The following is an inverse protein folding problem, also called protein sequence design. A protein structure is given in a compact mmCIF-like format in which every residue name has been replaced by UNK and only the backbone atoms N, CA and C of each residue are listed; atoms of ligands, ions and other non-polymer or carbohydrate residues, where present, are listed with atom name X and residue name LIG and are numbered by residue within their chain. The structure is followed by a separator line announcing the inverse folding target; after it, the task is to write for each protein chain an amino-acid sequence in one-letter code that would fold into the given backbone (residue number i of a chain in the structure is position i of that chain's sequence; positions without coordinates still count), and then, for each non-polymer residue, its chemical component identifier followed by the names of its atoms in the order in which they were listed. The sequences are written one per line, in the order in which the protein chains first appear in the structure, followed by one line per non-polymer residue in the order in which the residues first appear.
data_IF_477370832331
#
_entry.id   IF_477370832331
#
_cell.length_a   1.000
_cell.length_b   1.000
_cell.length_c   1.000
_cell.angle_alpha   90.00
_cell.angle_beta   90.00
_cell.angle_gamma   90.00
#
_symmetry.space_group_name_H-M   'P 1'
#
loop_
_entity.id
_entity.type
_entity.pdbx_description
1 polymer ?
#
# COMPACT_ATOMS: atom_id res chain seq x y z
N UNK A 1 26.40 -11.27 -3.43
CA UNK A 1 25.63 -11.50 -1.94
C UNK A 1 26.17 -10.50 -0.70
N UNK A 2 26.45 -9.14 -0.90
CA UNK A 2 27.12 -8.39 0.05
C UNK A 2 26.16 -8.17 1.33
N UNK A 3 24.78 -8.95 1.43
CA UNK A 3 23.57 -8.26 2.60
C UNK A 3 23.78 -8.90 4.24
N UNK A 4 24.80 -9.64 4.02
CA UNK A 4 25.10 -10.59 5.43
C UNK A 4 25.68 -9.68 6.30
N UNK A 5 27.07 -9.30 5.80
CA UNK A 5 27.30 -8.07 6.70
C UNK A 5 26.86 -6.98 6.89
N UNK A 6 26.02 -6.32 5.91
CA UNK A 6 25.03 -5.19 6.58
C UNK A 6 24.31 -5.23 7.94
N UNK A 7 23.71 -6.82 7.69
CA UNK A 7 22.43 -7.23 8.91
C UNK A 7 23.24 -7.52 9.90
N UNK A 8 24.62 -7.50 10.32
CA UNK A 8 25.58 -8.12 11.49
C UNK A 8 25.78 -7.00 12.12
N UNK A 9 25.95 -6.01 10.95
CA UNK A 9 26.11 -4.35 12.06
C UNK A 9 24.68 -3.94 12.61
N UNK A 10 23.37 -4.46 12.05
CA UNK A 10 22.38 -4.12 12.44
C UNK A 10 21.76 -4.58 13.69
N UNK A 11 22.46 -5.39 14.23
CA UNK A 11 22.11 -6.30 15.22
C UNK A 11 21.04 -6.94 15.09
N UNK A 12 20.32 -7.79 13.66
CA UNK A 12 19.48 -8.39 13.17
C UNK A 12 19.83 -9.53 13.28
N UNK A 13 19.59 -10.77 13.99
CA UNK A 13 19.38 -12.06 13.54
C UNK A 13 18.86 -12.65 12.37
N UNK A 14 19.25 -13.18 11.67
CA UNK A 14 18.90 -14.28 10.34
C UNK A 14 17.36 -14.63 10.28
N UNK A 15 17.45 -15.03 11.37
CA UNK A 15 15.80 -15.61 11.89
C UNK A 15 14.81 -13.67 11.70
N UNK A 16 15.10 -13.42 12.23
CA UNK A 16 14.47 -11.84 12.40
C UNK A 16 14.60 -11.02 11.33
N UNK A 17 15.52 -10.93 10.26
CA UNK A 17 15.34 -10.92 8.46
C UNK A 17 14.72 -11.88 7.87
N UNK A 18 15.03 -12.73 7.69
CA UNK A 18 13.87 -13.95 7.28
C UNK A 18 12.33 -13.81 7.87
N UNK A 19 11.65 -13.36 8.87
CA UNK A 19 10.63 -13.35 9.18
C UNK A 19 9.88 -11.43 8.27
N UNK A 20 11.17 -10.82 8.75
CA UNK A 20 10.38 -9.55 8.03
C UNK A 20 10.79 -9.41 6.67
N UNK A 21 11.09 -9.99 5.76
CA UNK A 21 11.14 -10.65 3.93
C UNK A 21 9.82 -11.93 4.18
N UNK A 22 9.33 -12.55 4.68
CA UNK A 22 8.67 -13.93 4.65
C UNK A 22 7.33 -12.87 4.88
N UNK A 23 6.85 -12.44 5.95
CA UNK A 23 5.76 -11.79 6.45
C UNK A 23 4.86 -11.49 5.54
N UNK A 24 5.51 -10.16 4.81
CA UNK A 24 4.40 -9.40 3.85
C UNK A 24 4.21 -10.65 2.68
N UNK A 25 4.74 -11.64 2.37
CA UNK A 25 4.80 -11.96 1.16
C UNK A 25 3.57 -13.02 1.36
N UNK A 26 3.25 -13.49 3.10
CA UNK A 26 2.18 -14.40 3.06
C UNK A 26 0.91 -13.45 3.30
N UNK A 27 1.01 -12.33 3.79
CA UNK A 27 0.08 -11.28 4.19
C UNK A 27 -0.28 -10.65 2.29
N UNK A 28 0.32 -10.95 1.21
CA UNK A 28 0.33 -10.54 0.20
C UNK A 28 -0.62 -11.59 -0.76
N UNK A 29 -0.37 -12.91 -0.36
CA UNK A 29 -1.75 -13.87 -0.93
C UNK A 29 -3.46 -13.70 -0.10
N UNK A 30 -3.12 -13.56 0.77
CA UNK A 30 -4.15 -13.88 1.80
C UNK A 30 -5.23 -12.10 1.68
N UNK A 31 -4.59 -11.01 1.92
CA UNK A 31 -4.82 -9.93 1.88
C UNK A 31 -5.68 -9.41 0.70
N UNK A 32 -4.90 -9.65 -0.74
CA UNK A 32 -5.36 -9.56 -2.05
C UNK A 32 -7.26 -10.33 -1.86
N UNK A 33 -7.32 -11.51 -1.54
CA UNK A 33 -8.65 -12.78 -1.69
C UNK A 33 -10.02 -11.57 -0.83
N UNK A 34 -9.15 -11.21 0.22
CA UNK A 34 -10.21 -10.54 1.17
C UNK A 34 -10.76 -9.04 0.53
N UNK A 35 -9.63 -8.73 -0.16
CA UNK A 35 -10.19 -7.51 -0.36
C UNK A 35 -11.23 -7.20 -1.79
N UNK A 36 -10.60 -8.48 -2.37
CA UNK A 36 -11.58 -8.75 -3.76
C UNK A 36 -13.39 -9.06 -3.45
N UNK A 37 -13.00 -9.91 -2.07
CA UNK A 37 -14.54 -10.09 -1.58
C UNK A 37 -14.87 -8.80 -1.14
N UNK A 38 -14.50 -8.21 -0.13
CA UNK A 38 -14.88 -6.39 0.14
C UNK A 38 -15.41 -5.90 -1.04
N UNK A 39 -14.56 -5.87 -2.22
CA UNK A 39 -15.13 -5.08 -3.40
C UNK A 39 -15.95 -5.58 -3.94
N UNK A 40 -16.37 -6.67 -4.16
CA UNK A 40 -17.48 -7.32 -5.09
C UNK A 40 -18.82 -7.19 -4.12
N UNK A 41 -18.79 -6.98 -2.80
CA UNK A 41 -19.86 -6.61 -1.81
C UNK A 41 -19.71 -5.07 -1.63
N UNK A 42 -18.63 -4.46 -1.31
CA UNK A 42 -19.46 -2.37 -0.93
C UNK A 42 -17.91 -2.20 -1.71
N UNK A 43 -18.04 -1.98 -2.83
CA UNK A 43 -16.83 -1.16 -3.99
C UNK A 43 -16.47 0.39 -3.34
N UNK A 44 -17.49 1.06 -3.10
CA UNK A 44 -17.11 2.62 -2.55
C UNK A 44 -16.76 2.71 -1.28
N UNK A 45 -16.91 1.21 -0.03
CA UNK A 45 -16.46 1.31 0.84
C UNK A 45 -15.00 1.09 0.91
N UNK A 46 -15.02 0.64 -0.20
CA UNK A 46 -13.25 -0.03 0.01
C UNK A 46 -12.50 0.57 -1.01
N UNK A 47 -13.09 1.80 -1.91
CA UNK A 47 -12.49 2.72 -2.61
C UNK A 47 -12.16 4.10 -1.68
N UNK A 48 -12.74 3.59 -0.76
CA UNK A 48 -12.24 4.93 0.64
C UNK A 48 -11.56 4.19 1.44
N UNK A 49 -11.68 3.12 2.21
CA UNK A 49 -10.85 2.69 3.24
C UNK A 49 -9.58 2.31 2.87
N UNK A 50 -9.54 1.62 1.75
CA UNK A 50 -7.88 1.31 1.75
C UNK A 50 -6.80 2.31 1.17
N UNK A 51 -7.17 3.47 0.80
CA UNK A 51 -6.48 4.60 0.75
C UNK A 51 -6.43 5.25 2.17
N UNK A 52 -7.42 5.40 3.07
CA UNK A 52 -7.42 5.55 4.17
C UNK A 52 -6.28 5.30 5.22
N UNK A 53 -6.70 3.43 5.10
CA UNK A 53 -5.70 2.48 5.86
C UNK A 53 -4.19 3.76 5.30
N UNK A 54 -3.96 3.40 4.25
CA UNK A 54 -2.20 4.19 3.54
C UNK A 54 -2.46 5.50 4.01
N UNK A 55 -2.71 6.25 4.30
CA UNK A 55 -2.14 7.41 4.46
C UNK A 55 -2.73 7.70 6.38
N UNK A 56 -3.38 6.41 7.10
CA UNK A 56 -3.05 6.05 8.21
C UNK A 56 -2.03 5.51 9.23
N UNK A 57 -1.22 4.13 7.92
CA UNK A 57 -0.46 3.46 8.14
C UNK A 57 0.83 4.61 7.84
N UNK A 58 1.05 5.24 7.14
CA UNK A 58 2.22 6.39 6.89
C UNK A 58 1.99 7.28 7.68
N UNK A 59 1.25 8.06 8.15
CA UNK A 59 1.11 8.93 9.57
C UNK A 59 1.76 8.22 10.48
N UNK A 60 0.72 7.10 10.91
CA UNK A 60 1.30 6.34 12.42
C UNK A 60 3.12 5.72 12.13
N UNK A 61 3.12 5.40 10.81
CA UNK A 61 4.91 5.30 10.94
C UNK A 61 5.70 6.16 11.00
N UNK A 62 5.04 7.81 10.63
CA UNK A 62 5.86 9.00 10.57
C UNK A 62 5.92 9.10 12.04
N UNK A 63 5.16 8.94 12.94
CA UNK A 63 4.26 9.48 14.40
C UNK A 63 5.79 8.63 14.96
N UNK A 64 5.23 7.17 14.92
CA UNK A 64 6.50 6.07 16.02
C UNK A 64 8.17 6.56 15.34
N UNK A 65 8.40 7.09 13.90
CA UNK A 65 10.00 7.32 13.39
C UNK A 65 10.20 8.60 14.31
N UNK A 66 9.41 9.70 14.24
CA UNK A 66 9.90 11.04 14.94
C UNK A 66 9.38 10.62 16.43
N UNK A 67 8.85 9.93 16.96
CA UNK A 67 8.49 9.60 18.51
C UNK A 67 10.14 8.75 19.09
N UNK A 68 10.64 7.82 18.12
CA UNK A 68 12.20 7.25 18.28
C UNK A 68 12.73 8.33 18.04
N UNK A 69 12.82 9.02 16.78
CA UNK A 69 14.69 10.35 16.76
C UNK A 69 14.57 11.19 18.24
N UNK A 70 13.58 11.94 18.43
CA UNK A 70 13.66 12.69 19.43
C UNK A 70 13.34 12.52 20.87
N UNK A 71 13.08 11.21 21.27
CA UNK A 71 13.14 10.38 22.75
C UNK A 71 14.50 10.12 23.03
N UNK A 72 14.89 11.32 24.13
CA UNK A 72 16.36 11.06 24.66
C UNK A 72 16.73 10.10 25.75
N UNK A 73 15.82 9.12 25.61
CA UNK A 73 15.21 7.96 26.60
C UNK A 73 13.95 8.29 27.47
N UNK A 74 12.90 7.36 27.55
CA UNK A 74 13.05 5.92 28.45
C UNK A 74 12.39 4.74 27.70
N UNK A 75 12.55 3.69 28.33
CA UNK A 75 11.64 2.43 27.86
C UNK A 75 10.36 2.36 27.49
N UNK A 76 9.53 3.05 28.20
CA UNK A 76 8.24 3.48 27.43
C UNK A 76 8.15 4.17 26.21
N UNK A 77 8.96 5.38 25.92
CA UNK A 77 8.69 5.27 24.66
C UNK A 77 9.21 5.17 23.31
N UNK A 78 10.28 3.73 23.90
CA UNK A 78 10.82 3.37 22.43
C UNK A 78 9.62 1.95 22.45
N UNK A 79 8.95 1.21 23.36
CA UNK A 79 7.86 0.65 23.04
C UNK A 79 6.65 1.35 22.70
N UNK A 80 6.33 2.89 22.72
CA UNK A 80 5.40 3.39 22.02
C UNK A 80 5.74 3.36 20.39
N UNK A 81 6.96 3.70 20.20
CA UNK A 81 7.89 3.98 19.02
C UNK A 81 7.26 2.87 18.28
N UNK A 82 8.09 1.82 18.39
CA UNK A 82 7.51 0.77 18.27
C UNK A 82 6.92 0.03 17.60
N UNK A 83 5.67 0.56 19.03
CA UNK A 83 3.76 -0.14 18.59
C UNK A 83 3.33 0.68 17.25
N UNK A 84 3.80 1.66 17.55
CA UNK A 84 3.20 2.32 16.05
C UNK A 84 4.02 2.36 14.94
N UNK A 85 5.20 2.22 15.15
CA UNK A 85 5.95 1.58 13.59
C UNK A 85 5.05 0.48 13.10
N UNK A 86 4.83 -0.44 14.23
CA UNK A 86 4.52 -1.82 13.86
C UNK A 86 3.10 -1.75 13.21
N UNK A 87 2.24 -0.99 14.13
CA UNK A 87 0.43 -0.76 13.51
C UNK A 87 0.32 -0.47 12.03
N UNK A 88 1.61 1.08 11.68
CA UNK A 88 1.68 1.49 11.06
C UNK A 88 1.98 0.76 9.41
N UNK A 89 2.99 -0.52 9.66
CA UNK A 89 3.32 -1.22 8.87
C UNK A 89 2.37 -2.10 8.18
N UNK A 90 1.64 -2.46 9.31
CA UNK A 90 0.27 -2.96 9.10
C UNK A 90 -0.81 -2.92 8.37
N UNK A 91 -0.92 -1.52 8.64
CA UNK A 91 -2.29 -0.85 8.27
C UNK A 91 -1.59 -0.19 6.34
N UNK A 92 -0.23 0.43 6.29
CA UNK A 92 0.49 0.25 4.94
C UNK A 92 0.06 -1.02 4.69
N UNK A 93 0.62 -2.52 5.16
CA UNK A 93 0.15 -3.92 4.06
C UNK A 93 -0.99 -3.75 3.42
N UNK A 94 -1.92 -3.77 4.70
CA UNK A 94 -3.35 -4.65 4.27
C UNK A 94 -3.60 -3.16 3.02
N UNK A 95 -3.32 -2.08 3.52
CA UNK A 95 -3.94 -1.00 2.71
C UNK A 95 -3.24 -1.24 0.78
N UNK A 96 -1.83 -1.42 0.59
CA UNK A 96 -1.04 -1.64 -0.57
C UNK A 96 -1.59 -2.79 -1.25
N UNK A 97 -2.43 -3.97 -0.76
CA UNK A 97 -2.61 -5.16 -1.03
C UNK A 97 -4.22 -4.75 -1.72
N UNK A 98 -4.99 -3.95 -0.75
CA UNK A 98 -6.45 -3.01 -0.90
C UNK A 98 -6.45 -2.55 -2.65
N UNK A 99 -5.62 -1.30 -2.71
CA UNK A 99 -4.96 -0.42 -3.73
C UNK A 99 -4.73 -1.55 -4.61
N UNK A 100 -3.81 -2.18 -4.53
CA UNK A 100 -3.10 -3.16 -5.86
C UNK A 100 -4.65 -3.99 -5.98
N UNK A 101 -5.54 -4.26 -5.59
CA UNK A 101 -7.18 -5.08 -6.05
C UNK A 101 -8.00 -4.05 -6.63
N UNK A 102 -7.94 -2.79 -6.36
CA UNK A 102 -8.53 -1.74 -6.57
C UNK A 102 -8.54 -1.59 -8.09
N UNK A 103 -6.85 -0.76 -8.71
CA UNK A 103 -6.76 -0.72 -9.60
C UNK A 103 -6.83 -1.59 -10.39
N UNK A 104 -6.67 -3.26 -10.67
CA UNK A 104 -6.92 -4.08 -11.69
C UNK A 104 -8.07 -4.69 -11.67
N UNK A 105 -9.03 -4.30 -10.53
CA UNK A 105 -10.47 -4.48 -10.76
C UNK A 105 -11.39 -3.14 -11.67
N UNK A 106 -10.67 -2.07 -11.48
CA UNK A 106 -11.28 -0.76 -11.69
C UNK A 106 -10.54 -0.71 -13.74
N UNK A 107 -9.45 -1.06 -13.48
CA UNK A 107 -8.96 -1.26 -14.99
C UNK A 107 -9.50 -2.32 -15.95
N UNK A 108 -10.26 -3.54 -15.51
CA UNK A 108 -10.79 -4.44 -15.39
C UNK A 108 -12.21 -4.14 -16.13
N UNK A 109 -12.64 -3.12 -15.42
CA UNK A 109 -14.19 -2.70 -15.55
C UNK A 109 -14.18 -1.45 -15.97
N UNK A 110 -13.27 -0.38 -16.61
CA UNK A 110 -13.21 0.74 -17.21
C UNK A 110 -12.68 0.78 -18.50
N UNK A 111 -11.85 -0.54 -19.06
CA UNK A 111 -11.21 -0.91 -20.14
C UNK A 111 -11.01 -2.38 -20.76
N UNK A 112 -12.33 -2.50 -20.62
CA UNK A 112 -12.96 -4.22 -21.28
C UNK A 112 -12.29 -4.69 -22.81
N UNK A 113 -12.27 -3.10 -23.96
CA UNK A 113 -11.90 -3.38 -24.84
C UNK A 113 -10.21 -3.27 -25.01
N UNK A 114 -9.78 -2.40 -24.25
CA UNK A 114 -8.44 -1.40 -24.29
C UNK A 114 -7.35 -2.21 -23.07
N UNK A 115 -7.43 -3.16 -22.34
CA UNK A 115 -7.10 -3.77 -21.20
C UNK A 115 -5.68 -3.49 -21.37
N UNK A 116 -5.05 -3.76 -22.49
CA UNK A 116 -3.25 -3.79 -22.60
C UNK A 116 -3.24 -1.81 -22.64
N UNK A 117 -3.88 -1.47 -23.29
CA UNK A 117 -3.71 -0.03 -23.29
C UNK A 117 -3.12 0.70 -21.99
N UNK A 118 -4.25 0.13 -20.81
CA UNK A 118 -4.48 0.36 -19.38
C UNK A 118 -3.13 0.35 -18.67
N UNK A 119 -3.15 -1.57 -19.07
CA UNK A 119 -2.13 -2.09 -18.34
C UNK A 119 -0.83 -1.17 -18.78
N UNK A 120 -0.34 -1.07 -19.77
CA UNK A 120 0.55 -0.10 -20.20
C UNK A 120 0.79 1.16 -19.70
N UNK A 121 -0.17 1.76 -19.32
CA UNK A 121 -0.40 3.33 -18.41
C UNK A 121 -0.10 2.91 -17.23
N UNK A 122 -0.33 1.99 -16.91
CA UNK A 122 -0.68 1.51 -15.09
C UNK A 122 0.72 1.49 -14.49
N UNK A 123 1.37 0.69 -15.69
CA UNK A 123 2.77 0.56 -15.45
C UNK A 123 3.74 1.70 -15.81
N UNK A 124 3.16 2.24 -17.23
CA UNK A 124 3.94 3.61 -16.92
C UNK A 124 4.22 4.67 -15.92
N UNK A 125 2.87 4.46 -15.20
CA UNK A 125 2.81 5.41 -14.05
C UNK A 125 3.30 4.82 -13.16
N UNK A 126 3.77 3.98 -12.33
CA UNK A 126 4.27 3.57 -11.48
C UNK A 126 5.99 3.34 -11.32
N UNK A 127 6.75 3.34 -12.89
CA UNK A 127 8.05 3.42 -13.36
C UNK A 127 8.34 5.03 -13.10
N UNK A 128 7.39 5.95 -13.48
CA UNK A 128 7.63 7.59 -13.40
C UNK A 128 7.21 7.79 -11.89
N UNK A 129 6.20 7.22 -11.11
CA UNK A 129 6.85 7.41 -10.13
C UNK A 129 8.12 6.58 -9.38
N UNK A 130 8.49 5.84 -9.56
CA UNK A 130 9.16 5.31 -8.69
C UNK A 130 10.91 6.21 -9.05
N UNK A 131 10.83 6.48 -10.91
CA UNK A 131 12.16 7.34 -11.31
C UNK A 131 12.12 9.00 -10.25
N UNK A 132 10.87 9.56 -10.21
CA UNK A 132 10.92 10.71 -8.98
C UNK A 132 11.07 9.85 -7.69
N UNK A 133 10.71 9.42 -6.89
CA UNK A 133 10.98 8.72 -5.96
C UNK A 133 12.34 8.65 -5.76
N UNK A 134 12.97 7.88 -6.92
CA UNK A 134 14.66 7.33 -6.88
C UNK A 134 15.42 8.81 -6.54
N UNK A 135 15.01 9.83 -7.61
CA UNK A 135 15.76 10.66 -7.62
C UNK A 135 15.59 11.52 -6.01
N UNK A 136 14.36 11.92 -5.87
CA UNK A 136 13.91 12.24 -4.53
C UNK A 136 14.00 12.20 -3.29
N UNK A 137 14.09 10.80 -2.88
CA UNK A 137 14.49 10.14 -1.86
C UNK A 137 15.54 10.79 -1.53
N UNK A 138 16.66 10.51 -2.36
CA UNK A 138 18.11 10.65 -1.67
C UNK A 138 17.87 11.86 -1.02
N UNK A 139 18.12 12.88 -1.69
CA UNK A 139 17.53 14.75 -0.98
C UNK A 139 16.62 14.76 -0.42
N UNK A 140 15.82 14.17 0.14
CA UNK A 140 15.19 14.42 1.02
C UNK A 140 15.56 13.63 2.57
N UNK A 141 16.53 12.31 2.27
CA UNK A 141 17.11 11.31 3.12
C UNK A 141 18.25 12.19 3.69
N UNK A 142 18.73 12.81 2.65
CA UNK A 142 20.15 14.05 3.41
C UNK A 142 19.85 15.06 3.98
N UNK A 143 18.66 15.96 3.54
CA UNK A 143 18.12 17.01 4.16
C UNK A 143 17.82 16.70 5.26
N UNK A 144 16.64 15.80 5.89
CA UNK A 144 15.28 15.75 6.57
C UNK A 144 15.24 14.11 7.37
N UNK A 145 16.37 13.16 6.91
CA UNK A 145 16.41 12.17 7.27
C UNK A 145 14.74 11.48 6.91
N UNK A 146 14.81 10.17 7.86
CA UNK A 146 13.80 9.36 7.04
C UNK A 146 12.20 9.59 7.59
N UNK A 147 12.62 10.35 8.92
CA UNK A 147 11.34 11.20 9.13
C UNK A 147 10.90 12.11 7.75
N UNK A 148 11.43 12.77 7.24
CA UNK A 148 11.40 13.62 6.39
C UNK A 148 10.46 12.92 5.14
N UNK A 149 11.27 11.84 4.38
CA UNK A 149 10.89 10.92 3.64
C UNK A 149 9.55 10.65 3.88
N UNK A 150 9.18 9.76 4.94
CA UNK A 150 7.79 9.52 5.57
C UNK A 150 6.89 10.71 5.69
N UNK A 151 7.02 11.99 5.84
CA UNK A 151 6.22 12.89 5.95
C UNK A 151 5.89 13.51 4.59
N UNK A 152 7.20 12.96 3.19
CA UNK A 152 6.95 13.64 2.17
C UNK A 152 6.04 12.31 1.43
N UNK A 153 6.07 11.39 2.01
CA UNK A 153 4.77 10.31 1.07
C UNK A 153 3.40 10.79 2.00
N UNK A 154 3.10 11.10 2.93
CA UNK A 154 1.93 11.41 3.30
C UNK A 154 1.05 12.49 1.86
N UNK A 155 1.55 13.50 1.67
CA UNK A 155 1.33 14.25 -0.12
C UNK A 155 0.77 13.25 -0.66
N UNK A 156 1.31 12.43 -1.56
CA UNK A 156 0.79 11.14 -2.65
C UNK A 156 -0.45 10.47 -2.07
N UNK A 157 -0.59 10.04 -0.52
CA UNK A 157 -1.32 9.34 0.05
C UNK A 157 -2.75 10.05 0.46
N UNK A 158 -2.85 11.33 0.66
CA UNK A 158 -3.89 12.19 0.72
C UNK A 158 -4.57 12.50 -0.39
N UNK A 159 -3.30 12.42 -1.93
CA UNK A 159 -3.99 12.57 -3.14
C UNK A 159 -4.60 11.56 -3.38
N UNK A 160 -4.43 10.22 -3.25
CA UNK A 160 -4.39 9.05 -3.60
C UNK A 160 -5.83 8.33 -2.80
N UNK A 161 -6.01 9.30 -1.73
CA UNK A 161 -7.36 9.39 -0.95
C UNK A 161 -8.56 10.24 -1.33
N UNK A 162 -7.78 11.13 -1.94
CA UNK A 162 -9.14 12.29 -2.80
C UNK A 162 -9.55 11.87 -3.86
N UNK A 163 -8.93 11.37 -4.72
CA UNK A 163 -9.39 10.62 -5.86
C UNK A 163 -9.63 9.00 -5.84
N UNK A 164 -9.86 8.31 -4.54
CA UNK A 164 -10.85 7.27 -4.61
C UNK A 164 -11.84 7.80 -3.94
N UNK A 165 -11.89 8.73 -3.17
CA UNK A 165 -13.22 9.05 -2.65
C UNK A 165 -13.83 9.70 -3.94
N UNK A 166 -13.44 10.58 -4.87
CA UNK A 166 -13.90 11.09 -5.77
C UNK A 166 -14.55 10.04 -6.56
N UNK A 167 -13.36 9.29 -6.92
CA UNK A 167 -14.14 8.22 -7.78
C UNK A 167 -15.24 7.27 -7.09
N UNK A 168 -15.11 6.92 -6.27
CA UNK A 168 -16.23 6.19 -5.37
C UNK A 168 -17.61 7.19 -5.37
N UNK A 169 -17.57 8.29 -5.59
CA UNK A 169 -18.95 9.29 -6.10
C UNK A 169 -19.15 9.02 -7.58
N UNK A 170 -18.17 8.81 -8.24
CA UNK A 170 -18.46 8.93 -10.01
C UNK A 170 -18.45 7.69 -10.60
N UNK A 171 -18.09 6.29 -9.64
CA UNK A 171 -18.42 4.78 -9.91
C UNK A 171 -19.90 4.70 -10.30
N UNK A 172 -20.69 4.58 -11.39
CA UNK A 172 -21.75 3.74 -11.22
C UNK A 172 -21.70 2.61 -10.01
N UNK A 173 -23.00 2.17 -9.42
CA UNK A 173 -23.00 1.30 -8.67
C UNK A 173 -22.56 -0.02 -10.22
N UNK A 174 -21.34 -1.14 -9.76
CA UNK A 174 -20.95 -2.03 -10.41
C UNK A 174 -22.32 -3.22 -10.28
N UNK A 175 -23.14 -2.77 -10.55
CA UNK A 175 -24.53 -3.80 -9.97
C UNK A 175 -23.67 -4.85 -11.16
N UNK A 176 -23.87 -5.81 -10.58
CA UNK A 176 -23.67 -7.67 -10.98
C UNK A 176 -24.16 -7.15 -12.17
N UNK A 177 -23.80 -7.17 -13.26
CA UNK A 177 -24.11 -7.97 -14.44
C UNK A 177 -24.16 -9.36 -14.24
N UNK A 178 -25.68 -9.79 -14.37
CA UNK A 178 -26.14 -10.87 -14.28
C UNK A 178 -24.99 -12.16 -14.98
N UNK A 179 -25.33 -13.20 -13.71
CA UNK A 179 -24.17 -14.59 -14.18
C UNK A 179 -24.87 -14.76 -15.61
N UNK A 180 -23.50 -15.12 -16.44
CA UNK A 180 -23.94 -15.19 -18.09
C UNK A 180 -24.76 -16.49 -18.07
N UNK A 181 -25.78 -16.08 -18.68
CA UNK A 181 -26.84 -16.80 -18.87
C UNK A 181 -26.02 -18.21 -19.47
N UNK A 182 -26.90 -19.70 -19.11
CA UNK A 182 -26.61 -20.94 -19.18
C UNK A 182 -26.18 -21.19 -20.39
N UNK A 183 -25.19 -21.33 -20.69
CA UNK A 183 -24.70 -21.63 -22.49
C UNK A 183 -25.73 -22.84 -23.11
N UNK A 184 -26.41 -22.70 -23.90
CA UNK A 184 -27.37 -24.04 -24.12
C UNK A 184 -26.32 -25.24 -24.57
N UNK A 185 -26.40 -26.77 -23.93
CA UNK A 185 -26.21 -27.44 -24.43
C UNK A 185 -26.99 -27.80 -25.89
N UNK A 186 -25.43 -27.95 -26.83
CA UNK A 186 -25.89 -28.29 -27.74
C UNK A 186 -25.50 -29.52 -28.09
N UNK A 187 -26.74 -30.93 -27.56
CA UNK A 187 -26.17 -31.93 -27.89
C UNK A 187 -26.34 -32.76 -29.52
#
# INVERSE_FOLDING_TARGET
MPVQPALEVLGLSPIGYAFLTIAPHIGQVLLPTAWAVAFTRRPRLVLAVAPALLLSGTALLAAGLALHAFAATPFLNAVVAFTLMGLGFACYTVSKSGISVLQHSILAAVLPTSFVKGLCLMVGTTHTIAAITSWGVPQILDDYGVVGVQLALLAPSAVGLGAGILLGRWMPTLQHSPPPSPMPYSG
#
